data_IF_110084690297
#
_entry.id   IF_110084690297
#
_cell.length_a   1.000
_cell.length_b   1.000
_cell.length_c   1.000
_cell.angle_alpha   90.00
_cell.angle_beta   90.00
_cell.angle_gamma   90.00
#
_symmetry.space_group_name_H-M   'P 1'
#
loop_
_entity.id
_entity.type
_entity.pdbx_description
1 polymer ?
#
# COMPACT_ATOMS: atom_id res chain seq x y z
N UNK A 1 -12.21 -24.52 -16.13
CA UNK A 1 -11.34 -24.99 -14.62
C UNK A 1 -10.47 -24.33 -15.36
N UNK A 2 -8.99 -23.29 -14.44
CA UNK A 2 -8.10 -23.00 -14.80
C UNK A 2 -7.00 -23.99 -15.34
N UNK A 3 -5.82 -23.45 -16.77
CA UNK A 3 -5.00 -24.27 -16.46
C UNK A 3 -4.32 -23.50 -16.84
N UNK A 4 -2.65 -23.96 -16.92
CA UNK A 4 -1.05 -23.37 -17.04
C UNK A 4 -1.14 -24.14 -18.29
N UNK A 5 -0.66 -23.10 -19.58
CA UNK A 5 -0.47 -23.28 -21.16
C UNK A 5 1.42 -22.49 -20.81
N UNK A 6 2.19 -23.21 -21.52
CA UNK A 6 3.17 -23.03 -22.50
C UNK A 6 2.95 -22.09 -23.85
N UNK A 7 3.32 -21.10 -24.45
CA UNK A 7 4.02 -20.88 -26.24
C UNK A 7 4.98 -20.05 -25.82
N UNK A 8 5.80 -21.05 -26.72
CA UNK A 8 7.33 -20.71 -27.41
C UNK A 8 7.07 -19.67 -28.52
N UNK A 9 7.58 -18.50 -27.89
CA UNK A 9 8.10 -17.46 -29.28
C UNK A 9 9.68 -17.24 -29.34
N UNK A 10 10.39 -17.23 -30.51
CA UNK A 10 11.19 -17.38 -31.00
C UNK A 10 12.05 -18.77 -29.54
N UNK A 11 13.55 -18.64 -29.42
CA UNK A 11 14.23 -19.26 -28.27
C UNK A 11 13.51 -19.11 -26.70
N UNK A 12 12.36 -18.19 -26.26
CA UNK A 12 11.74 -18.14 -24.96
C UNK A 12 10.38 -18.35 -24.71
N UNK A 13 10.32 -19.29 -23.50
CA UNK A 13 9.02 -19.26 -23.22
C UNK A 13 8.38 -18.74 -21.94
N UNK A 14 7.04 -18.86 -22.54
CA UNK A 14 5.85 -17.78 -22.12
C UNK A 14 4.42 -18.24 -21.56
N UNK A 15 4.45 -18.30 -19.84
CA UNK A 15 3.37 -19.20 -19.59
C UNK A 15 2.07 -17.92 -19.48
N UNK A 16 1.35 -18.70 -19.57
CA UNK A 16 -0.11 -18.16 -19.55
C UNK A 16 -1.23 -19.32 -18.68
N UNK A 17 -2.33 -18.69 -17.90
CA UNK A 17 -3.30 -19.25 -17.45
C UNK A 17 -4.62 -19.25 -18.26
N UNK A 18 -4.90 -20.09 -18.32
CA UNK A 18 -6.17 -20.16 -19.61
C UNK A 18 -7.45 -20.89 -18.59
N UNK A 19 -8.58 -20.50 -19.04
CA UNK A 19 -9.89 -20.96 -18.75
C UNK A 19 -10.58 -20.99 -19.97
N UNK A 20 -10.77 -22.42 -20.23
CA UNK A 20 -11.31 -23.37 -21.31
C UNK A 20 -13.15 -23.20 -21.06
N UNK A 21 -14.21 -23.08 -21.67
CA UNK A 21 -15.24 -23.64 -21.89
C UNK A 21 -15.93 -24.25 -23.01
N UNK A 22 -17.13 -24.36 -23.01
CA UNK A 22 -17.60 -25.05 -24.71
C UNK A 22 -18.34 -23.57 -24.81
N UNK A 23 -18.25 -23.21 -26.03
CA UNK A 23 -18.72 -22.40 -27.38
C UNK A 23 -19.62 -22.88 -28.50
N UNK A 24 -20.46 -23.14 -28.74
CA UNK A 24 -21.32 -23.80 -29.30
C UNK A 24 -21.44 -24.90 -29.21
N UNK A 25 -21.23 -25.73 -28.08
CA UNK A 25 -20.57 -27.28 -28.10
C UNK A 25 -18.93 -27.59 -28.26
N UNK A 26 -18.43 -26.51 -28.60
CA UNK A 26 -16.76 -27.32 -29.07
C UNK A 26 -15.90 -26.21 -27.80
N UNK A 27 -15.25 -27.05 -26.86
CA UNK A 27 -13.94 -26.37 -26.36
C UNK A 27 -13.42 -25.25 -26.99
N UNK A 28 -13.10 -24.33 -26.35
CA UNK A 28 -12.61 -22.70 -26.52
C UNK A 28 -12.12 -22.43 -25.07
N UNK A 29 -11.02 -22.23 -25.87
CA UNK A 29 -10.11 -20.96 -24.38
C UNK A 29 -11.20 -19.66 -24.70
N UNK A 30 -11.63 -19.25 -23.10
CA UNK A 30 -12.49 -17.97 -23.13
C UNK A 30 -11.98 -16.74 -22.20
N UNK A 31 -11.03 -17.30 -21.49
CA UNK A 31 -9.94 -16.19 -20.84
C UNK A 31 -8.45 -16.09 -20.87
N UNK A 32 -7.53 -15.86 -21.01
CA UNK A 32 -6.39 -16.46 -20.95
C UNK A 32 -5.39 -14.78 -20.65
N UNK A 33 -4.84 -15.17 -19.30
CA UNK A 33 -4.14 -14.40 -18.67
C UNK A 33 -2.07 -14.34 -18.87
N UNK A 34 -1.77 -13.15 -19.44
CA UNK A 34 -0.21 -13.68 -19.49
C UNK A 34 0.71 -13.57 -17.72
N UNK A 35 1.53 -14.47 -17.60
CA UNK A 35 2.11 -15.01 -16.47
C UNK A 35 3.37 -14.46 -16.52
N UNK A 36 3.90 -14.06 -17.96
CA UNK A 36 5.30 -14.17 -18.20
C UNK A 36 6.19 -14.98 -18.60
N UNK A 37 7.54 -15.12 -18.61
CA UNK A 37 8.38 -15.90 -18.84
C UNK A 37 8.74 -16.79 -17.73
N UNK A 38 9.62 -18.19 -18.39
CA UNK A 38 9.63 -19.15 -17.09
C UNK A 38 10.43 -18.66 -16.11
N UNK A 39 11.60 -17.48 -16.13
CA UNK A 39 12.76 -17.24 -15.07
C UNK A 39 11.90 -16.69 -14.36
N UNK A 40 10.47 -15.13 -15.09
CA UNK A 40 10.44 -14.34 -14.02
C UNK A 40 9.13 -15.31 -12.85
N UNK A 41 8.55 -16.12 -13.54
CA UNK A 41 7.19 -17.14 -12.79
C UNK A 41 8.14 -17.80 -11.93
N UNK A 42 9.46 -18.43 -12.11
CA UNK A 42 10.02 -18.93 -10.99
C UNK A 42 10.69 -18.34 -10.10
N UNK A 43 11.28 -16.59 -10.15
CA UNK A 43 11.43 -15.83 -9.47
C UNK A 43 10.13 -15.26 -8.09
N UNK A 44 8.73 -15.08 -9.35
CA UNK A 44 7.65 -15.11 -8.61
C UNK A 44 7.17 -15.98 -7.63
N UNK A 45 7.47 -17.07 -7.85
CA UNK A 45 7.12 -18.47 -7.10
C UNK A 45 8.06 -18.93 -5.57
N UNK A 46 9.38 -18.40 -5.92
CA UNK A 46 10.29 -17.94 -5.28
C UNK A 46 10.32 -16.59 -4.80
N UNK A 47 10.16 -15.53 -4.72
CA UNK A 47 9.64 -14.51 -3.82
C UNK A 47 8.71 -14.59 -3.25
N UNK A 48 7.44 -15.56 -3.44
CA UNK A 48 6.43 -15.80 -2.20
C UNK A 48 6.38 -16.24 -1.59
N UNK A 49 7.92 -17.08 -1.13
CA UNK A 49 8.39 -17.30 0.18
C UNK A 49 9.48 -16.22 0.90
N UNK A 50 8.67 -14.91 0.01
CA UNK A 50 8.95 -13.65 1.57
C UNK A 50 8.25 -14.04 2.94
N UNK A 51 8.85 -14.37 4.03
CA UNK A 51 8.33 -14.25 5.22
C UNK A 51 6.77 -13.45 5.39
N UNK A 52 5.90 -14.66 5.85
CA UNK A 52 4.18 -13.60 6.21
C UNK A 52 4.70 -12.83 7.07
N UNK A 53 3.99 -11.12 6.74
CA UNK A 53 4.73 -10.10 7.69
C UNK A 53 4.39 -10.65 9.53
N UNK A 54 4.71 -10.63 10.22
CA UNK A 54 4.22 -11.57 11.77
C UNK A 54 3.48 -10.38 12.34
N UNK A 55 3.85 -8.95 12.02
CA UNK A 55 2.86 -7.93 12.57
C UNK A 55 2.91 -6.45 11.40
N UNK A 56 2.21 -5.87 11.68
CA UNK A 56 2.07 -4.67 10.49
C UNK A 56 1.64 -3.37 12.15
N UNK A 57 2.50 -2.07 12.34
CA UNK A 57 2.63 -0.99 13.12
C UNK A 57 1.60 -0.27 12.31
N UNK A 58 0.49 0.22 12.56
CA UNK A 58 -0.54 0.84 12.02
C UNK A 58 -0.48 2.23 12.92
N UNK A 59 0.08 3.59 12.82
CA UNK A 59 0.27 4.71 13.29
C UNK A 59 -1.27 5.34 12.90
N UNK A 60 -1.93 6.15 13.48
CA UNK A 60 -3.41 6.58 13.29
C UNK A 60 -2.63 8.20 12.35
N UNK A 61 -2.76 7.80 11.22
CA UNK A 61 -2.79 9.18 10.60
C UNK A 61 -3.25 10.22 10.45
N UNK A 62 -3.02 11.62 11.54
CA UNK A 62 -4.16 12.73 11.09
C UNK A 62 -4.75 12.60 12.54
N UNK A 63 -4.04 12.24 14.01
CA UNK A 63 -4.07 12.82 15.26
C UNK A 63 -3.24 14.10 15.65
N UNK A 64 -2.27 13.84 15.36
CA UNK A 64 -1.55 15.23 15.23
C UNK A 64 -1.97 16.80 14.82
N UNK A 65 -2.81 16.00 13.57
CA UNK A 65 -3.57 17.52 12.58
C UNK A 65 -4.46 17.36 13.39
N UNK A 66 -5.89 16.78 13.79
CA UNK A 66 -6.88 16.83 14.04
C UNK A 66 -6.55 17.15 15.65
N UNK A 67 -5.76 17.15 16.55
CA UNK A 67 -5.61 17.65 17.63
C UNK A 67 -5.13 19.53 17.39
N UNK A 68 -4.03 19.71 16.14
CA UNK A 68 -3.98 21.34 16.09
C UNK A 68 -4.87 22.05 15.74
N UNK A 69 -5.88 21.22 14.21
CA UNK A 69 -6.75 22.21 13.90
C UNK A 69 -8.18 22.56 15.36
N UNK A 70 -8.21 21.63 16.04
CA UNK A 70 -8.69 21.24 17.14
C UNK A 70 -8.57 22.88 18.16
N UNK A 71 -7.73 22.72 18.81
CA UNK A 71 -6.69 23.53 19.26
C UNK A 71 -6.66 25.41 18.76
N UNK A 72 -6.65 25.29 17.39
CA UNK A 72 -7.09 26.38 16.54
C UNK A 72 -8.88 26.69 16.92
N UNK A 73 -9.84 25.95 16.63
CA UNK A 73 -11.32 26.10 16.65
C UNK A 73 -11.50 26.49 18.03
N UNK A 74 -11.01 25.90 19.32
CA UNK A 74 -11.25 26.05 20.70
C UNK A 74 -10.71 27.33 21.03
N UNK A 75 -10.06 27.93 20.18
CA UNK A 75 -9.29 29.53 20.68
C UNK A 75 -7.83 28.81 22.09
N UNK A 76 -8.04 27.48 22.10
CA UNK A 76 -7.01 27.40 23.09
C UNK A 76 -5.49 27.64 22.36
N UNK A 77 -5.37 27.91 21.28
CA UNK A 77 -3.78 27.67 20.37
C UNK A 77 -3.47 29.27 21.04
N UNK A 78 -4.32 30.20 20.48
CA UNK A 78 -4.21 31.50 20.81
C UNK A 78 -3.98 32.14 22.33
N UNK A 79 -4.50 31.18 22.99
CA UNK A 79 -4.12 31.14 24.46
C UNK A 79 -3.18 30.68 25.17
N UNK A 80 -2.60 29.63 24.75
CA UNK A 80 -1.52 29.03 25.08
C UNK A 80 -0.55 30.28 24.61
N UNK A 81 -0.78 30.61 23.39
CA UNK A 81 0.52 31.86 22.88
C UNK A 81 0.93 32.93 23.85
N UNK A 82 -0.25 33.28 24.30
CA UNK A 82 -0.58 34.44 25.33
C UNK A 82 -0.08 34.11 26.28
N UNK A 83 0.30 33.15 27.30
CA UNK A 83 0.92 32.51 28.22
C UNK A 83 2.51 32.71 28.23
N UNK A 84 3.25 32.91 27.30
CA UNK A 84 4.76 33.19 27.38
C UNK A 84 5.09 34.31 26.37
N UNK A 85 6.65 34.74 26.30
CA UNK A 85 6.67 35.57 25.62
C UNK A 85 7.01 35.15 24.39
N UNK A 86 6.89 35.63 22.95
CA UNK A 86 7.44 34.76 21.62
C UNK A 86 9.14 34.57 21.51
N UNK A 87 9.02 33.37 21.04
CA UNK A 87 10.35 32.56 21.03
C UNK A 87 11.53 33.59 20.30
N UNK A 88 12.71 33.49 20.69
CA UNK A 88 13.61 34.85 19.39
C UNK A 88 13.79 33.50 18.33
N UNK A 89 13.28 32.47 18.49
CA UNK A 89 13.77 31.53 17.32
C UNK A 89 12.94 29.70 17.64
N UNK A 90 12.10 29.50 16.54
CA UNK A 90 11.83 28.06 16.37
C UNK A 90 10.60 28.08 17.43
N UNK A 91 10.09 26.68 17.68
CA UNK A 91 8.92 26.56 18.41
C UNK A 91 8.84 26.81 20.01
N UNK A 92 8.23 27.48 20.82
CA UNK A 92 8.40 27.78 22.23
C UNK A 92 7.56 26.89 23.03
N UNK A 93 7.39 27.17 24.23
CA UNK A 93 6.39 26.37 24.86
C UNK A 93 4.96 25.65 24.89
N UNK A 94 4.21 26.48 24.26
CA UNK A 94 3.03 26.33 23.56
C UNK A 94 3.18 25.17 22.60
N UNK A 95 4.13 25.49 21.85
CA UNK A 95 4.29 24.70 20.83
C UNK A 95 4.52 22.96 21.30
N UNK A 96 5.56 23.19 22.65
CA UNK A 96 5.63 21.68 22.65
C UNK A 96 4.47 21.28 23.86
N UNK A 97 3.86 22.04 24.14
CA UNK A 97 2.81 21.69 24.85
C UNK A 97 1.78 20.99 23.93
N UNK A 98 1.22 21.39 22.62
CA UNK A 98 0.55 21.38 22.13
C UNK A 98 0.56 19.77 21.33
N UNK A 99 2.06 20.11 21.25
CA UNK A 99 2.37 18.56 20.52
C UNK A 99 2.42 17.27 21.59
N UNK A 100 2.34 17.37 22.46
CA UNK A 100 3.02 16.57 23.58
C UNK A 100 1.21 15.46 24.02
N UNK A 101 0.16 16.21 23.76
CA UNK A 101 -0.71 15.43 23.88
C UNK A 101 -1.13 14.97 22.77
#
# INVERSE_FOLDING_TARGET
>A
MASLIKKKKGNRLYYYLVESARVHGQPRIVHQAYLGTAEKLAALVQQKAAPVPLSATLRDFGLPGALWLAAKQSGLWPLLESLWPAPRSGPGPAHYLLLAA
#
